data_IF_480804192789
#
_entry.id   IF_480804192789
#
_cell.length_a   1.000
_cell.length_b   1.000
_cell.length_c   1.000
_cell.angle_alpha   90.00
_cell.angle_beta   90.00
_cell.angle_gamma   90.00
#
_symmetry.space_group_name_H-M   'P 1'
#
loop_
_entity.id
_entity.type
_entity.pdbx_description
1 polymer ?
#
# COMPACT_ATOMS: atom_id res chain seq x y z
N UNK A 1 -12.92 -22.76 8.79
CA UNK A 1 -13.30 -23.83 9.33
C UNK A 1 -13.60 -25.13 8.36
N UNK A 2 -13.34 -26.11 8.33
CA UNK A 2 -13.39 -27.25 7.56
C UNK A 2 -14.37 -28.62 8.11
N UNK A 3 -15.26 -28.82 8.13
CA UNK A 3 -16.02 -30.46 8.68
C UNK A 3 -17.17 -30.50 7.80
N UNK A 4 -16.95 -31.75 7.88
CA UNK A 4 -18.05 -32.82 7.10
C UNK A 4 -19.49 -32.86 7.50
N UNK A 5 -20.21 -32.35 6.77
CA UNK A 5 -21.51 -32.22 7.08
C UNK A 5 -22.40 -33.26 6.33
N UNK A 6 -23.22 -34.20 6.47
CA UNK A 6 -23.99 -35.07 5.44
C UNK A 6 -23.07 -35.62 4.66
N UNK A 7 -22.06 -35.80 4.69
CA UNK A 7 -21.23 -37.10 3.70
C UNK A 7 -20.30 -35.77 2.94
N UNK A 8 -20.48 -34.29 2.89
CA UNK A 8 -19.91 -33.90 2.37
C UNK A 8 -19.07 -32.82 3.01
N UNK A 9 -17.88 -32.33 2.46
CA UNK A 9 -17.10 -31.43 2.86
C UNK A 9 -17.19 -29.68 3.18
N UNK A 10 -17.19 -29.29 3.74
CA UNK A 10 -18.08 -27.92 3.94
C UNK A 10 -16.62 -27.26 4.57
N UNK A 11 -16.60 -25.90 3.74
CA UNK A 11 -15.33 -24.97 4.46
C UNK A 11 -16.19 -23.42 4.67
N UNK A 12 -15.70 -23.07 5.90
CA UNK A 12 -16.16 -21.84 5.99
C UNK A 12 -15.06 -20.88 6.89
N UNK A 13 -15.41 -19.65 6.78
CA UNK A 13 -14.50 -18.58 7.31
C UNK A 13 -15.57 -17.58 7.65
N UNK A 14 -14.78 -16.77 8.79
CA UNK A 14 -15.27 -15.55 9.43
C UNK A 14 -15.11 -14.79 9.52
N UNK A 15 -15.08 -13.56 8.62
CA UNK A 15 -14.99 -11.57 8.29
C UNK A 15 -15.72 -11.26 9.80
N UNK A 16 -14.71 -10.06 10.42
CA UNK A 16 -15.33 -9.87 11.35
C UNK A 16 -14.52 -8.38 11.76
N UNK A 17 -15.24 -7.46 11.57
CA UNK A 17 -14.76 -5.99 12.08
C UNK A 17 -15.28 -5.33 13.48
N UNK A 18 -14.93 -4.63 14.48
CA UNK A 18 -15.96 -3.97 15.61
C UNK A 18 -15.63 -2.28 15.52
N UNK A 19 -16.73 -1.65 15.62
CA UNK A 19 -16.45 -0.37 15.37
C UNK A 19 -15.25 0.41 15.60
N UNK A 20 -14.60 0.10 17.15
CA UNK A 20 -13.17 1.10 16.69
C UNK A 20 -12.17 0.20 16.47
N UNK A 21 -11.90 -0.68 15.75
CA UNK A 21 -11.11 -1.01 14.67
C UNK A 21 -11.33 0.25 13.24
N UNK A 22 -12.45 0.00 12.93
CA UNK A 22 -12.79 0.62 11.38
C UNK A 22 -12.82 2.05 12.14
N UNK A 23 -13.00 2.77 13.07
CA UNK A 23 -12.68 4.26 13.72
C UNK A 23 -10.97 4.67 13.72
N UNK A 24 -10.45 3.85 14.05
CA UNK A 24 -8.85 4.14 13.96
C UNK A 24 -8.07 4.05 12.51
N UNK A 25 -8.73 3.47 12.31
CA UNK A 25 -8.21 3.38 10.24
C UNK A 25 -8.37 4.66 9.27
N UNK A 26 -10.12 4.47 9.77
CA UNK A 26 -10.45 5.64 8.95
C UNK A 26 -9.84 7.19 9.60
N UNK A 27 -9.43 7.38 10.93
CA UNK A 27 -9.06 8.56 11.40
C UNK A 27 -7.50 8.55 10.74
N UNK A 28 -6.68 7.43 10.53
CA UNK A 28 -5.52 7.06 9.78
C UNK A 28 -5.45 7.74 8.56
N UNK A 29 -6.64 7.44 7.46
CA UNK A 29 -7.30 7.68 6.06
C UNK A 29 -6.80 9.43 6.10
N UNK A 30 -8.74 9.63 6.78
CA UNK A 30 -7.82 10.97 6.93
C UNK A 30 -7.17 11.65 7.15
N UNK A 31 -6.44 11.37 8.27
CA UNK A 31 -5.45 12.73 8.45
C UNK A 31 -4.29 12.01 7.59
N UNK A 32 -4.13 11.42 6.59
CA UNK A 32 -3.07 11.08 5.74
C UNK A 32 -3.57 12.08 4.39
N UNK A 33 -5.34 11.62 3.93
CA UNK A 33 -5.54 12.94 2.91
C UNK A 33 -5.41 14.24 3.04
N UNK A 34 -5.71 14.52 5.01
CA UNK A 34 -4.87 16.62 4.65
C UNK A 34 -3.74 16.69 4.73
N UNK A 35 -2.62 15.63 4.48
CA UNK A 35 -1.71 15.77 4.09
C UNK A 35 -1.19 15.65 2.23
N UNK A 36 -2.11 15.45 1.47
CA UNK A 36 -2.41 14.83 0.32
C UNK A 36 -3.37 15.97 -0.09
N UNK A 37 -4.18 15.05 -1.41
CA UNK A 37 -5.49 16.28 -1.69
C UNK A 37 -6.54 16.37 -0.99
N UNK A 38 -6.60 15.88 0.65
CA UNK A 38 -7.93 15.80 0.60
C UNK A 38 -9.15 14.97 -0.02
N UNK A 39 -8.73 13.83 -0.56
CA UNK A 39 -10.13 12.80 -0.39
C UNK A 39 -9.86 11.61 -0.04
N UNK A 40 -10.54 11.07 0.27
CA UNK A 40 -11.29 9.42 0.93
C UNK A 40 -11.80 8.88 -0.31
N UNK A 41 -11.43 8.17 -0.71
CA UNK A 41 -12.73 7.09 -1.18
C UNK A 41 -12.62 5.54 -0.60
N UNK A 42 -13.75 5.66 0.48
CA UNK A 42 -13.85 4.47 1.28
C UNK A 42 -14.32 3.48 0.46
N UNK A 43 -13.49 1.94 0.56
CA UNK A 43 -14.06 0.98 -0.48
C UNK A 43 -14.59 -0.57 0.68
N UNK A 44 -15.63 -0.94 0.06
CA UNK A 44 -16.21 -2.19 0.24
C UNK A 44 -17.22 -2.40 -0.26
N UNK A 45 -17.87 -3.95 0.44
CA UNK A 45 -18.52 -4.73 -0.37
C UNK A 45 -19.97 -4.27 -0.05
N UNK A 46 -20.54 -3.18 0.55
CA UNK A 46 -22.02 -3.39 1.48
C UNK A 46 -23.07 -3.46 0.88
N UNK A 47 -23.44 -3.94 -0.64
CA UNK A 47 -24.34 -4.44 -1.00
C UNK A 47 -24.78 -6.05 -0.89
N UNK A 48 -23.43 -6.34 0.02
CA UNK A 48 -23.55 -7.90 0.23
C UNK A 48 -23.12 -7.97 1.81
N UNK A 49 -22.20 -7.67 2.25
CA UNK A 49 -21.77 -8.03 3.74
C UNK A 49 -22.10 -7.07 4.64
N UNK A 50 -22.42 -7.77 5.69
CA UNK A 50 -22.60 -6.58 6.89
C UNK A 50 -21.75 -6.06 7.76
N UNK A 51 -20.28 -6.72 7.46
CA UNK A 51 -19.26 -5.98 8.11
C UNK A 51 -18.96 -4.90 7.07
N UNK A 52 -19.08 -4.52 5.78
CA UNK A 52 -18.80 -3.46 4.97
C UNK A 52 -20.36 -2.32 5.38
N UNK A 53 -21.08 -3.42 5.28
CA UNK A 53 -22.45 -1.91 6.14
C UNK A 53 -21.93 -1.32 7.07
N UNK A 54 -21.99 -1.78 8.50
CA UNK A 54 -20.42 -1.49 9.69
C UNK A 54 -19.78 -0.43 8.82
N UNK A 55 -18.66 -0.97 7.78
CA UNK A 55 -17.90 -0.25 7.55
C UNK A 55 -18.15 1.32 7.01
N UNK A 56 -18.65 1.08 6.19
CA UNK A 56 -18.81 2.54 5.63
C UNK A 56 -20.06 3.66 6.66
N UNK A 57 -21.03 3.09 7.97
CA UNK A 57 -21.37 3.59 8.44
C UNK A 57 -20.42 4.13 9.59
N UNK A 58 -19.54 3.92 10.01
CA UNK A 58 -18.23 4.48 10.77
C UNK A 58 -17.61 5.33 9.96
N UNK A 59 -17.40 4.80 8.57
CA UNK A 59 -16.39 5.78 8.03
C UNK A 59 -16.95 7.11 7.71
N UNK A 60 -18.14 7.60 7.19
CA UNK A 60 -18.80 8.35 7.71
C UNK A 60 -19.17 9.36 8.91
N UNK A 61 -19.35 8.36 9.87
CA UNK A 61 -19.29 9.23 11.23
C UNK A 61 -17.88 9.90 11.58
N UNK A 62 -16.89 9.10 11.58
CA UNK A 62 -15.31 9.69 11.21
C UNK A 62 -15.33 10.78 10.11
N UNK A 63 -16.03 11.02 9.01
CA UNK A 63 -15.90 12.07 8.15
C UNK A 63 -16.36 13.43 8.33
N UNK A 64 -17.50 13.07 9.19
CA UNK A 64 -17.94 14.43 10.36
C UNK A 64 -16.77 15.33 10.77
N UNK A 65 -15.81 14.69 11.11
CA UNK A 65 -14.45 15.19 12.10
C UNK A 65 -13.91 15.92 11.16
N UNK A 66 -13.89 15.89 9.95
CA UNK A 66 -12.93 16.10 9.04
C UNK A 66 -13.41 16.61 7.46
N UNK A 67 -14.34 17.81 7.93
CA UNK A 67 -15.14 18.59 6.85
C UNK A 67 -14.90 19.31 5.91
N UNK A 68 -12.93 19.34 5.92
CA UNK A 68 -12.13 19.66 4.87
C UNK A 68 -12.01 18.48 3.74
N UNK A 69 -12.17 17.21 3.86
CA UNK A 69 -11.93 16.10 3.22
C UNK A 69 -13.14 15.49 2.71
N UNK A 70 -12.64 15.31 1.02
CA UNK A 70 -13.75 15.16 0.54
C UNK A 70 -14.20 13.56 0.87
N UNK A 71 -15.07 12.47 1.13
CA UNK A 71 -15.28 11.34 1.64
C UNK A 71 -16.39 10.82 0.44
N UNK A 72 -15.89 10.00 -0.60
CA UNK A 72 -17.02 8.90 -1.57
C UNK A 72 -16.95 7.32 -1.19
N UNK A 73 -17.96 6.93 -1.08
CA UNK A 73 -17.72 5.63 -1.62
C UNK A 73 -17.89 4.54 -2.49
N UNK A 74 -17.01 3.61 -2.38
CA UNK A 74 -16.65 2.81 -4.43
C UNK A 74 -17.11 1.28 -3.64
N UNK A 75 -17.69 0.50 -4.59
CA UNK A 75 -18.01 -0.77 -4.10
C UNK A 75 -16.58 -1.83 -4.47
N UNK A 76 -16.09 -2.57 -3.96
CA UNK A 76 -14.49 -3.28 -4.38
C UNK A 76 -14.15 -4.03 -5.68
N UNK A 77 -15.48 -4.17 -6.90
CA UNK A 77 -15.57 -4.41 -7.82
C UNK A 77 -15.18 -3.51 -8.82
N UNK A 78 -16.37 -2.28 -8.25
CA UNK A 78 -16.01 -1.20 -9.24
C UNK A 78 -14.33 -0.17 -8.99
N UNK A 79 -13.84 -0.49 -7.89
CA UNK A 79 -12.78 0.22 -7.25
C UNK A 79 -11.67 -0.52 -8.47
N UNK A 80 -11.43 -1.87 -8.58
CA UNK A 80 -10.75 -3.08 -9.32
C UNK A 80 -11.05 -2.11 -10.91
N UNK A 81 -12.12 -2.16 -11.26
CA UNK A 81 -12.18 -1.70 -12.35
C UNK A 81 -11.85 0.46 -12.81
N UNK A 82 -11.93 0.64 -11.61
CA UNK A 82 -11.17 2.00 -12.05
C UNK A 82 -9.90 2.30 -11.54
N UNK A 83 -9.22 1.60 -11.20
CA UNK A 83 -7.60 1.25 -10.99
C UNK A 83 -7.09 1.21 -12.37
N UNK A 84 -7.91 0.11 -13.10
CA UNK A 84 -7.12 0.13 -14.16
C UNK A 84 -7.56 1.09 -15.09
N UNK A 85 -8.57 1.29 -15.03
CA UNK A 85 -9.49 2.84 -16.33
C UNK A 85 -8.65 4.14 -15.55
N UNK A 86 -8.76 4.45 -14.77
CA UNK A 86 -8.65 6.19 -14.31
C UNK A 86 -8.05 6.11 -12.86
N UNK A 87 -5.95 5.59 -12.98
CA UNK A 87 -6.06 5.73 -11.65
C UNK A 87 -5.80 6.61 -10.73
N UNK A 88 -6.10 7.50 -11.65
CA UNK A 88 -5.38 9.19 -11.33
C UNK A 88 -6.59 9.50 -10.49
N UNK A 89 -7.65 9.02 -9.93
CA UNK A 89 -8.37 9.69 -9.84
C UNK A 89 -8.46 8.92 -7.99
N UNK A 90 -7.12 8.34 -7.37
CA UNK A 90 -7.50 7.73 -5.96
C UNK A 90 -6.51 9.02 -5.83
N UNK A 91 -6.76 9.23 -4.28
CA UNK A 91 -5.72 9.65 -3.66
C UNK A 91 -5.33 8.92 -2.04
N UNK A 92 -6.30 8.84 -1.44
CA UNK A 92 -6.47 7.84 -0.19
C UNK A 92 -7.57 6.76 -0.45
N UNK A 93 -7.49 5.60 -0.38
CA UNK A 93 -8.21 4.48 -0.26
C UNK A 93 -8.15 3.96 0.87
N UNK A 94 -9.42 3.77 1.85
CA UNK A 94 -9.20 3.51 2.90
C UNK A 94 -10.18 1.56 2.60
N UNK A 95 -9.60 0.94 3.20
CA UNK A 95 -10.81 -0.47 2.72
C UNK A 95 -10.81 -1.57 4.10
N UNK A 96 -11.24 -2.70 3.81
CA UNK A 96 -11.03 -3.63 4.76
C UNK A 96 -9.49 -4.71 4.79
N UNK A 97 -9.24 -5.22 5.38
CA UNK A 97 -7.63 -5.93 4.73
C UNK A 97 -7.08 -6.84 3.58
N UNK A 98 -8.81 -7.33 3.57
CA UNK A 98 -8.54 -8.51 2.66
C UNK A 98 -8.99 -8.17 1.05
N UNK A 99 -9.78 -6.89 0.94
CA UNK A 99 -10.00 -5.86 0.08
C UNK A 99 -8.78 -5.23 -0.73
N UNK A 100 -8.13 -4.32 0.74
CA UNK A 100 -7.16 -3.56 0.49
C UNK A 100 -5.61 -4.28 -0.09
N UNK A 101 -6.00 -6.03 0.49
CA UNK A 101 -4.18 -6.97 -0.26
C UNK A 101 -4.95 -6.97 -1.74
N UNK A 102 -6.38 -7.27 -2.42
CA UNK A 102 -5.97 -7.54 -3.56
C UNK A 102 -5.85 -6.00 -3.95
N UNK A 103 -6.68 -4.97 -4.10
CA UNK A 103 -6.30 -4.14 -4.67
C UNK A 103 -4.81 -3.12 -4.94
N UNK A 104 -4.15 -3.40 -3.59
CA UNK A 104 -2.87 -2.92 -3.83
C UNK A 104 -2.17 -3.63 -4.73
N UNK A 105 -2.15 -4.83 -4.71
CA UNK A 105 -1.40 -5.66 -5.99
C UNK A 105 -2.14 -5.83 -6.97
N UNK A 106 -3.22 -5.09 -7.36
CA UNK A 106 -3.49 -4.95 -8.64
C UNK A 106 -2.81 -3.38 -8.58
N UNK A 107 -2.74 -2.49 -7.86
CA UNK A 107 -2.38 -1.10 -8.00
C UNK A 107 -1.14 -0.71 -8.34
N UNK A 108 -0.33 -1.95 -7.79
CA UNK A 108 1.07 -1.95 -7.83
C UNK A 108 1.48 -2.48 -9.40
N UNK A 109 0.69 -2.99 -10.60
CA UNK A 109 1.17 -2.70 -11.83
C UNK A 109 0.92 -1.63 -12.77
N UNK A 110 0.59 -0.67 -12.18
CA UNK A 110 0.26 1.11 -12.41
C UNK A 110 1.84 1.49 -12.63
N UNK A 111 2.27 1.41 -11.53
CA UNK A 111 4.01 1.20 -11.43
C UNK A 111 5.16 0.04 -12.09
N UNK A 112 4.35 -0.61 -12.55
CA UNK A 112 4.98 -1.76 -13.50
C UNK A 112 5.61 -2.95 -12.64
N UNK A 113 5.98 -3.06 -11.18
CA UNK A 113 6.60 -3.89 -10.68
C UNK A 113 6.13 -3.74 -8.96
N UNK A 114 5.83 -4.86 -8.18
CA UNK A 114 5.85 -5.08 -6.50
C UNK A 114 6.51 -4.87 -6.18
N UNK A 115 7.74 -4.96 -6.81
CA UNK A 115 9.36 -4.22 -6.18
C UNK A 115 9.65 -3.33 -6.08
N UNK A 116 8.67 -2.09 -6.49
CA UNK A 116 8.32 -0.87 -5.99
C UNK A 116 8.21 -0.44 -4.70
N UNK A 117 6.88 -1.09 -4.24
CA UNK A 117 5.87 -0.86 -3.25
C UNK A 117 5.83 -0.92 -1.98
N UNK A 118 6.55 0.06 -1.22
CA UNK A 118 6.66 -0.23 0.69
C UNK A 118 5.53 -0.24 1.32
N UNK A 119 5.37 -0.85 2.55
CA UNK A 119 3.90 -1.41 3.48
C UNK A 119 4.92 -0.86 4.68
N UNK A 120 3.46 -0.42 5.31
CA UNK A 120 3.81 -0.46 7.01
C UNK A 120 2.59 -0.79 7.54
N UNK A 121 3.05 -1.47 8.56
CA UNK A 121 1.65 -2.34 9.54
C UNK A 121 2.22 -1.64 10.83
N UNK A 122 0.85 -0.20 11.24
CA UNK A 122 0.62 0.18 12.20
C UNK A 122 -0.22 0.47 13.42
N UNK A 123 0.65 0.20 14.68
CA UNK A 123 -0.13 0.06 15.93
C UNK A 123 -1.15 0.93 16.51
N UNK A 124 -1.59 1.37 17.88
CA UNK A 124 -2.01 2.38 18.90
C UNK A 124 -0.24 2.62 19.13
N UNK A 125 0.87 2.78 18.75
CA UNK A 125 1.94 3.95 19.03
C UNK A 125 3.04 3.54 18.11
N UNK A 126 4.18 4.13 18.26
CA UNK A 126 5.24 4.49 17.02
C UNK A 126 5.51 3.02 16.96
N UNK A 127 5.14 2.14 17.49
CA UNK A 127 5.56 0.29 16.77
C UNK A 127 5.12 0.04 15.27
N UNK A 128 5.82 -0.43 14.73
CA UNK A 128 5.13 -0.92 13.55
C UNK A 128 5.83 -1.59 12.46
N UNK A 129 5.67 -2.33 11.70
CA UNK A 129 6.15 -3.42 11.29
C UNK A 129 6.52 -2.56 9.74
N UNK A 130 7.61 -2.73 8.94
CA UNK A 130 7.99 -1.59 7.62
C UNK A 130 8.57 -3.16 7.30
N UNK A 131 8.06 -3.43 5.62
CA UNK A 131 8.39 -4.62 4.99
C UNK A 131 7.77 -3.89 3.23
N UNK A 132 8.50 -4.72 2.02
CA UNK A 132 7.78 -4.34 0.92
C UNK A 132 6.51 -4.98 0.73
N UNK A 133 5.75 -4.89 -0.43
CA UNK A 133 4.07 -5.55 -0.50
C UNK A 133 4.55 -7.27 -0.51
N UNK A 134 5.97 -7.55 -1.79
CA UNK A 134 5.98 -8.77 -1.89
C UNK A 134 6.46 -9.63 -0.76
N UNK A 135 6.17 -11.00 -1.21
CA UNK A 135 6.87 -12.01 -0.20
C UNK A 135 8.23 -12.50 -0.80
N UNK A 136 8.78 -13.50 -0.33
CA UNK A 136 9.96 -13.20 -0.27
C UNK A 136 10.60 -14.25 -1.66
N UNK A 137 9.71 -14.73 -2.42
CA UNK A 137 10.37 -14.78 -3.59
C UNK A 137 11.63 -16.44 -4.10
N UNK A 138 11.20 -17.21 -3.18
CA UNK A 138 12.48 -18.25 -3.06
C UNK A 138 12.89 -18.55 -4.51
N UNK A 139 12.38 -18.20 -5.34
CA UNK A 139 12.60 -18.97 -6.67
C UNK A 139 13.76 -17.85 -7.54
N UNK A 140 14.08 -17.01 -7.07
CA UNK A 140 15.20 -15.62 -7.38
C UNK A 140 16.06 -15.55 -6.04
N UNK A 141 15.69 -15.92 -5.43
CA UNK A 141 16.85 -15.52 -4.26
C UNK A 141 18.49 -16.30 -4.36
N UNK A 142 19.01 -15.34 -4.12
CA UNK A 142 20.95 -15.39 -4.58
C UNK A 142 21.22 -15.24 -5.31
N UNK A 143 19.73 -14.81 -6.66
CA UNK A 143 19.97 -14.84 -7.86
C UNK A 143 21.21 -13.02 -8.46
N UNK A 144 20.58 -12.03 -7.20
CA UNK A 144 21.16 -10.94 -7.42
C UNK A 144 19.97 -9.67 -8.26
N UNK A 145 18.90 -10.48 -8.55
CA UNK A 145 17.89 -9.41 -9.68
C UNK A 145 16.57 -9.30 -8.99
N UNK A 146 16.31 -9.27 -7.85
CA UNK A 146 15.18 -8.53 -7.13
C UNK A 146 15.01 -6.69 -7.02
N UNK A 147 14.35 -6.56 -7.21
CA UNK A 147 14.20 -5.40 -7.07
C UNK A 147 14.34 -4.74 -5.39
N UNK A 148 15.43 -3.91 -4.95
CA UNK A 148 14.98 -3.42 -3.67
C UNK A 148 14.60 -2.31 -2.85
N UNK A 149 13.97 -1.88 -3.89
CA UNK A 149 13.40 -0.09 -3.76
C UNK A 149 12.26 -0.29 -3.17
N UNK A 150 11.53 -1.29 -3.07
CA UNK A 150 10.45 -1.42 -2.03
C UNK A 150 10.54 -1.84 -0.58
N UNK A 151 11.79 -2.18 -0.01
CA UNK A 151 12.22 -2.32 0.98
C UNK A 151 13.17 -1.42 1.54
N UNK A 152 13.97 -0.44 0.71
CA UNK A 152 14.32 0.80 0.73
C UNK A 152 13.16 1.97 1.21
N UNK A 153 12.13 1.87 0.41
CA UNK A 153 11.10 3.16 0.51
C UNK A 153 10.59 2.58 2.27
N UNK A 154 10.25 1.01 2.32
CA UNK A 154 9.39 0.57 3.85
C UNK A 154 10.36 1.01 4.95
N UNK A 155 12.04 1.06 4.82
CA UNK A 155 13.37 1.32 6.19
C UNK A 155 12.80 3.33 6.21
N UNK A 156 12.42 4.12 5.08
CA UNK A 156 12.76 5.21 4.77
C UNK A 156 10.96 5.29 5.76
N UNK A 157 10.09 4.62 5.36
CA UNK A 157 8.96 4.85 6.34
C UNK A 157 9.27 4.93 7.58
N UNK A 158 9.58 3.53 8.01
CA UNK A 158 9.85 3.27 9.49
C UNK A 158 10.51 4.69 9.97
N UNK A 159 11.49 5.44 9.45
CA UNK A 159 11.90 6.90 9.99
C UNK A 159 11.15 7.92 10.19
N UNK A 160 10.18 7.90 9.09
CA UNK A 160 9.13 8.47 9.17
C UNK A 160 7.88 8.34 10.19
N UNK A 161 7.58 6.91 10.45
CA UNK A 161 6.27 7.21 11.53
C UNK A 161 6.45 6.62 12.65
N UNK A 162 7.71 5.71 12.77
CA UNK A 162 8.75 5.60 14.37
C UNK A 162 9.03 6.41 14.60
N UNK A 163 10.41 7.40 13.94
CA UNK A 163 11.18 8.36 14.53
C UNK A 163 10.99 9.37 14.34
N UNK A 164 9.63 10.06 13.35
CA UNK A 164 9.78 11.11 13.10
C UNK A 164 10.34 12.03 12.57
N UNK A 165 11.49 11.73 11.19
CA UNK A 165 12.53 12.06 10.45
C UNK A 165 11.45 12.07 9.42
N UNK A 166 11.07 13.31 9.34
CA UNK A 166 10.45 13.26 7.88
C UNK A 166 11.37 14.05 6.52
N UNK A 167 12.48 14.62 7.26
CA UNK A 167 13.20 14.74 6.22
C UNK A 167 14.49 13.59 5.82
N UNK A 168 14.91 12.90 6.37
CA UNK A 168 15.22 11.52 5.92
C UNK A 168 14.98 10.76 5.15
N UNK A 169 13.61 10.43 5.29
CA UNK A 169 12.30 9.48 4.74
C UNK A 169 12.09 10.33 3.39
N UNK A 170 12.35 12.11 2.97
CA UNK A 170 12.03 12.26 2.18
C UNK A 170 13.91 12.48 0.73
N UNK A 171 14.56 12.62 1.50
CA UNK A 171 15.62 12.24 1.01
C UNK A 171 16.08 11.48 0.38
N UNK A 172 15.85 9.70 1.16
CA UNK A 172 15.77 8.57 0.66
C UNK A 172 14.50 8.73 -0.66
N UNK A 173 13.44 9.00 -0.75
CA UNK A 173 12.26 9.04 -1.71
C UNK A 173 13.03 9.76 -2.62
N UNK A 174 13.70 10.86 -2.47
CA UNK A 174 14.04 11.79 -3.60
C UNK A 174 15.26 11.30 -4.40
N UNK A 175 16.39 9.99 -3.69
CA UNK A 175 17.22 9.46 -4.41
C UNK A 175 16.86 8.16 -5.36
N UNK A 176 15.75 7.88 -4.64
CA UNK A 176 15.03 6.68 -5.49
C UNK A 176 14.24 7.35 -6.78
N UNK A 177 13.89 8.74 -6.82
CA UNK A 177 13.29 9.03 -7.65
C UNK A 177 14.46 9.82 -8.79
N UNK A 178 15.26 10.54 -8.51
CA UNK A 178 16.73 10.98 -8.99
C UNK A 178 17.32 9.67 -9.68
N UNK A 179 17.26 8.51 -9.35
CA UNK A 179 17.61 7.21 -9.56
C UNK A 179 16.68 6.36 -10.76
N UNK A 180 15.66 6.59 -10.75
CA UNK A 180 14.98 5.81 -11.93
C UNK A 180 14.44 7.41 -12.81
N UNK A 181 15.05 8.96 -12.56
CA UNK A 181 14.65 9.65 -13.30
C UNK A 181 15.83 9.91 -14.43
N UNK A 182 17.00 9.06 -13.85
CA UNK A 182 18.63 9.02 -14.53
C UNK A 182 18.38 7.87 -15.53
N UNK A 183 17.04 7.21 -14.86
CA UNK A 183 16.95 5.74 -16.14
C UNK A 183 17.79 4.45 -15.67
N UNK A 184 18.27 4.19 -14.60
CA UNK A 184 18.87 2.78 -14.57
C UNK A 184 17.30 2.32 -13.70
N UNK A 185 17.44 1.12 -13.84
CA UNK A 185 16.21 0.04 -13.87
C UNK A 185 16.56 -1.39 -13.58
N UNK A 186 15.71 -1.87 -12.35
CA UNK A 186 16.19 -3.64 -12.02
C UNK A 186 15.68 -4.15 -13.68
N UNK A 187 15.49 -5.43 -13.42
CA UNK A 187 15.41 -6.05 -14.29
C UNK A 187 13.39 -6.17 -15.05
N UNK A 188 12.43 -6.44 -13.76
CA UNK A 188 11.33 -6.56 -13.54
C UNK A 188 10.40 -4.73 -14.47
N UNK A 189 10.87 -4.06 -14.04
CA UNK A 189 11.15 -2.20 -14.43
C UNK A 189 12.16 -2.01 -15.43
N UNK A 190 12.62 -3.25 -16.46
CA UNK A 190 13.20 -2.72 -17.49
C UNK A 190 12.95 -2.05 -18.47
N UNK A 191 13.43 -1.41 -19.65
CA UNK A 191 12.63 -0.56 -20.65
C UNK A 191 13.33 -0.36 -21.70
N UNK A 192 13.08 -0.65 -22.53
CA UNK A 192 14.43 -0.13 -23.78
C UNK A 192 14.81 1.08 -23.73
N UNK A 193 16.23 1.28 -23.98
CA UNK A 193 16.83 2.12 -23.58
C UNK A 193 17.94 3.01 -22.31
N UNK A 194 16.78 2.03 -21.43
CA UNK A 194 17.46 2.29 -20.02
C UNK A 194 18.82 1.59 -19.63
N UNK A 195 18.94 1.60 -17.85
CA UNK A 195 20.48 0.85 -17.64
C UNK A 195 20.41 0.17 -16.79
N UNK A 196 20.28 -0.77 -17.10
CA UNK A 196 20.03 -2.46 -16.29
C UNK A 196 20.52 -2.16 -14.63
N UNK A 197 20.64 -2.51 -13.63
CA UNK A 197 21.12 -2.70 -12.73
C UNK A 197 20.47 -4.04 -12.08
N UNK A 198 21.55 -4.97 -11.05
CA UNK A 198 21.35 -5.70 -10.55
C UNK A 198 20.96 -5.83 -9.25
N UNK A 199 20.39 -6.08 -8.06
CA UNK A 199 19.68 -5.44 -6.44
C UNK A 199 20.56 -4.93 -5.97
N UNK A 200 21.97 -5.46 -6.02
CA UNK A 200 22.97 -4.80 -5.02
C UNK A 200 23.36 -3.72 -5.85
N UNK A 201 23.87 -3.53 -7.08
CA UNK A 201 24.03 -2.32 -7.63
C UNK A 201 22.90 -0.92 -7.61
N UNK A 202 21.43 -1.51 -7.15
CA UNK A 202 20.24 -0.40 -7.35
C UNK A 202 20.37 0.01 -6.49
N UNK A 203 21.11 -0.97 -4.87
CA UNK A 203 21.03 -0.25 -3.22
C UNK A 203 21.84 0.34 -3.90
N UNK A 204 23.34 0.08 -4.13
CA UNK A 204 24.67 0.87 -4.58
C UNK A 204 24.30 2.63 -4.56
N UNK A 205 23.19 2.44 -6.05
CA UNK A 205 23.23 3.47 -6.72
C UNK A 205 22.36 4.62 -6.23
N UNK A 206 21.10 4.14 -5.06
CA UNK A 206 20.37 5.05 -4.53
C UNK A 206 21.27 6.31 -3.41
N UNK A 207 22.59 4.99 -2.79
CA UNK A 207 22.99 5.26 -1.56
C UNK A 207 24.02 6.69 -2.19
N UNK A 208 24.46 6.20 -3.75
CA UNK A 208 25.13 7.34 -4.32
C UNK A 208 24.69 8.61 -4.27
N UNK A 209 23.17 8.36 -5.06
CA UNK A 209 22.51 9.80 -4.79
C UNK A 209 22.01 10.50 -3.34
N UNK A 210 21.67 9.52 -2.31
CA UNK A 210 21.61 9.99 -0.88
C UNK A 210 22.49 10.58 -0.59
N UNK A 211 24.07 10.39 -0.83
CA UNK A 211 24.66 10.98 -0.29
C UNK A 211 25.25 12.44 -1.49
N UNK A 212 24.49 12.40 -2.24
CA UNK A 212 24.84 14.40 -3.35
C UNK A 212 23.15 14.90 -2.59
N UNK A 213 22.37 14.63 -1.77
CA UNK A 213 21.72 15.21 -1.38
C UNK A 213 21.81 15.89 0.11
#
# INVERSE_FOLDING_TARGET
>A
KTEEINGELVASDHMNYAEHEIRRIAHTAFQTARKRHHKVISVDKANVLDTSRLWRKVVHEVAKEYPDVEVADMLVDNTAMQIVKNPAQFDVVVTENMFGDILSDEASMITGSIGLIPSASLGDSKRGMYEPIHGSAPDIAGQNIANPIGTILAAGMMLKYAFDLDTEYAQIEKAVEDVLADGYRTADIMEDGKKHLSCSEMGDKIVEYLNKA
#
